data_IF_932702179097
#
_entry.id   IF_932702179097
#
_cell.length_a   1.000
_cell.length_b   1.000
_cell.length_c   1.000
_cell.angle_alpha   90.00
_cell.angle_beta   90.00
_cell.angle_gamma   90.00
#
_symmetry.space_group_name_H-M   'P 1'
#
loop_
_entity.id
_entity.type
_entity.pdbx_description
1 polymer ?
#
# COMPACT_ATOMS: atom_id res chain seq x y z
N UNK A 1 -2.69 -2.02 -23.52
CA UNK A 1 -2.03 -3.03 -22.87
C UNK A 1 -0.53 -3.36 -23.45
N UNK A 2 0.41 -3.23 -22.79
CA UNK A 2 1.81 -3.64 -23.45
C UNK A 2 1.95 -5.11 -23.56
N UNK A 3 3.09 -5.60 -23.69
CA UNK A 3 3.14 -7.14 -24.22
C UNK A 3 3.68 -7.74 -22.62
N UNK A 4 4.53 -6.96 -21.90
CA UNK A 4 4.66 -7.79 -20.88
C UNK A 4 3.01 -7.47 -19.84
N UNK A 5 2.48 -6.72 -20.19
CA UNK A 5 0.84 -6.90 -19.13
C UNK A 5 0.65 -8.47 -19.37
N UNK A 6 0.44 -8.60 -20.58
CA UNK A 6 -0.30 -10.20 -20.95
C UNK A 6 0.16 -11.36 -20.28
N UNK A 7 1.81 -11.33 -20.25
CA UNK A 7 2.36 -12.11 -19.52
C UNK A 7 2.02 -12.40 -18.08
N UNK A 8 1.95 -10.97 -17.64
CA UNK A 8 2.10 -10.99 -15.77
C UNK A 8 1.19 -11.18 -15.42
N UNK A 9 0.08 -11.96 -15.98
CA UNK A 9 -0.88 -12.81 -15.27
C UNK A 9 -0.73 -14.11 -15.25
N UNK A 10 0.22 -14.53 -15.97
CA UNK A 10 0.45 -15.88 -16.11
C UNK A 10 1.61 -16.64 -14.93
N UNK A 11 1.99 -14.64 -14.41
CA UNK A 11 3.72 -14.73 -13.08
C UNK A 11 3.39 -14.17 -12.44
N UNK A 12 1.87 -14.45 -11.85
CA UNK A 12 1.00 -13.84 -10.58
C UNK A 12 1.58 -14.34 -9.58
N UNK A 13 1.95 -15.39 -9.03
CA UNK A 13 2.48 -15.91 -7.95
C UNK A 13 4.23 -15.48 -7.55
N UNK A 14 4.57 -15.33 -8.88
CA UNK A 14 5.95 -15.00 -9.30
C UNK A 14 6.09 -13.75 -8.82
N UNK A 15 5.33 -12.39 -8.93
CA UNK A 15 5.20 -11.18 -8.49
C UNK A 15 4.97 -11.17 -7.47
N UNK A 16 3.77 -12.19 -6.54
CA UNK A 16 3.36 -12.13 -4.92
C UNK A 16 4.73 -12.42 -4.02
N UNK A 17 5.29 -13.46 -4.46
CA UNK A 17 6.72 -13.70 -3.83
C UNK A 17 8.06 -13.00 -3.68
N UNK A 18 8.38 -12.35 -4.99
CA UNK A 18 9.03 -11.33 -5.26
C UNK A 18 8.34 -9.69 -4.60
N UNK A 19 7.31 -9.74 -4.57
CA UNK A 19 6.70 -8.40 -3.76
C UNK A 19 6.91 -8.83 -1.86
N UNK A 20 6.71 -9.62 -1.69
CA UNK A 20 6.65 -10.68 -0.32
C UNK A 20 8.42 -10.31 0.16
N UNK A 21 9.28 -10.84 -0.69
CA UNK A 21 10.55 -10.58 -0.39
C UNK A 21 11.23 -9.48 -0.50
N UNK A 22 10.91 -8.11 -1.24
CA UNK A 22 10.71 -6.83 -1.22
C UNK A 22 10.48 -6.29 -0.05
N UNK A 23 9.05 -6.77 0.72
CA UNK A 23 8.80 -5.64 1.93
C UNK A 23 9.72 -6.39 3.01
N UNK A 24 9.53 -8.09 2.68
CA UNK A 24 10.63 -8.35 4.21
C UNK A 24 11.84 -7.86 4.36
N UNK A 25 12.72 -7.42 2.93
CA UNK A 25 14.01 -7.07 3.04
C UNK A 25 14.32 -5.41 3.26
N UNK A 26 13.35 -5.00 3.37
CA UNK A 26 13.60 -2.97 2.78
C UNK A 26 12.45 -2.13 3.55
N UNK A 27 11.29 -2.72 4.44
CA UNK A 27 10.64 -2.45 5.20
C UNK A 27 11.57 -1.66 6.64
N UNK A 28 11.66 -1.00 7.39
CA UNK A 28 11.85 -0.81 8.40
C UNK A 28 11.53 0.75 8.86
N UNK A 29 11.68 1.61 10.12
CA UNK A 29 11.31 2.45 11.00
C UNK A 29 11.54 3.59 10.04
N UNK A 30 12.48 3.91 9.58
CA UNK A 30 12.96 5.74 8.97
C UNK A 30 12.21 5.23 7.22
N UNK A 31 12.17 4.06 6.50
CA UNK A 31 11.69 4.14 5.34
C UNK A 31 10.63 3.04 5.26
N UNK A 32 9.12 3.09 5.93
CA UNK A 32 8.08 1.80 5.77
C UNK A 32 7.95 2.25 4.43
N UNK A 33 7.28 0.93 4.17
CA UNK A 33 6.27 0.30 2.92
C UNK A 33 5.08 0.68 3.87
N UNK A 34 4.28 1.85 3.10
CA UNK A 34 2.72 1.85 3.07
C UNK A 34 2.03 1.01 1.92
N UNK A 35 0.82 -0.09 2.43
CA UNK A 35 0.05 -0.51 1.19
C UNK A 35 -1.65 0.25 1.37
N UNK A 36 -1.65 -0.09 -0.22
CA UNK A 36 -3.14 0.57 -0.44
C UNK A 36 -3.90 -0.20 -0.84
N UNK A 37 -4.93 -0.73 -0.72
CA UNK A 37 -5.88 -1.68 -1.08
C UNK A 37 -6.82 -0.89 -2.42
N UNK A 38 -6.24 -1.01 -3.60
CA UNK A 38 -6.83 -0.59 -4.92
C UNK A 38 -7.94 -0.99 -5.67
N UNK A 39 -8.65 -2.26 -5.41
CA UNK A 39 -9.90 -2.11 -5.55
C UNK A 39 -11.06 -1.20 -6.23
N UNK A 40 -10.97 -0.33 -4.96
CA UNK A 40 -11.91 0.90 -5.41
C UNK A 40 -11.16 2.11 -5.56
N UNK A 41 -10.55 1.58 -6.61
CA UNK A 41 -10.04 3.49 -6.88
C UNK A 41 -10.27 4.84 -6.73
N UNK A 42 -11.12 5.27 -6.35
CA UNK A 42 -11.76 5.98 -5.73
C UNK A 42 -11.14 6.55 -4.61
N UNK A 43 -11.76 5.66 -3.63
CA UNK A 43 -11.14 5.23 -1.86
C UNK A 43 -10.06 5.00 -1.73
N UNK A 44 -8.94 4.30 -2.88
CA UNK A 44 -8.00 4.18 -2.80
C UNK A 44 -6.60 5.23 -2.94
N UNK A 45 -7.37 6.16 -4.11
CA UNK A 45 -7.15 7.56 -4.22
C UNK A 45 -7.39 8.74 -3.17
N UNK A 46 -8.20 8.49 -2.32
CA UNK A 46 -8.18 9.56 -1.34
C UNK A 46 -7.90 9.17 -0.33
N UNK A 47 -7.35 8.01 0.06
CA UNK A 47 -6.55 7.37 1.36
C UNK A 47 -5.56 7.70 1.54
N UNK A 48 -4.72 7.74 0.05
CA UNK A 48 -3.25 7.64 -0.19
C UNK A 48 -3.07 9.67 0.05
N UNK A 49 -3.94 10.64 -0.41
CA UNK A 49 -4.02 11.29 -0.59
C UNK A 49 -3.50 12.22 0.93
N UNK A 50 -5.05 11.97 1.77
CA UNK A 50 -5.11 11.90 2.82
C UNK A 50 -3.80 11.38 3.58
N UNK A 51 -3.16 10.41 3.90
CA UNK A 51 -2.19 9.46 4.25
C UNK A 51 -0.74 10.68 4.30
N UNK A 52 -0.44 10.94 2.77
CA UNK A 52 0.47 11.55 2.45
C UNK A 52 0.67 13.20 2.97
N UNK A 53 -0.97 13.53 3.31
CA UNK A 53 -0.65 15.25 3.65
C UNK A 53 -0.63 14.52 5.19
N UNK A 54 -1.00 13.87 6.23
CA UNK A 54 -1.09 13.49 7.19
C UNK A 54 0.46 13.77 7.82
N UNK A 55 1.59 13.10 6.83
CA UNK A 55 2.70 13.24 7.78
C UNK A 55 3.77 14.33 7.09
N UNK A 56 2.99 15.33 6.04
CA UNK A 56 3.66 16.17 6.24
C UNK A 56 3.48 17.19 7.20
N UNK A 57 4.28 18.44 7.35
CA UNK A 57 3.79 19.42 8.28
C UNK A 57 3.71 21.20 7.48
N UNK A 58 2.71 21.33 7.46
CA UNK A 58 2.11 22.82 6.78
C UNK A 58 1.24 23.69 6.86
N UNK A 59 0.91 24.85 6.74
CA UNK A 59 -0.37 25.90 7.51
C UNK A 59 -1.47 25.06 7.81
N UNK A 60 -2.34 26.06 8.16
CA UNK A 60 -3.88 25.30 8.43
C UNK A 60 -4.30 23.86 7.98
N UNK A 61 -3.21 23.12 8.24
CA UNK A 61 -3.57 21.85 8.54
C UNK A 61 -5.22 21.26 9.36
N UNK A 62 -6.38 21.16 8.75
CA UNK A 62 -6.95 20.21 9.02
C UNK A 62 -6.88 18.65 9.43
N UNK A 63 -6.68 18.49 10.46
CA UNK A 63 -6.67 17.45 10.79
C UNK A 63 -7.83 16.20 10.56
N UNK A 64 -9.05 17.08 10.76
CA UNK A 64 -10.18 16.05 10.65
C UNK A 64 -10.50 15.82 9.89
N UNK A 65 -10.04 16.24 8.86
CA UNK A 65 -10.59 16.08 7.17
C UNK A 65 -9.36 15.18 6.86
N UNK A 66 -8.20 14.70 7.24
CA UNK A 66 -7.51 13.77 7.24
C UNK A 66 -7.22 12.12 7.59
N UNK A 67 -8.01 11.84 8.80
CA UNK A 67 -9.02 10.72 9.48
C UNK A 67 -8.80 9.61 7.77
N UNK A 68 -7.70 8.82 8.14
CA UNK A 68 -7.55 7.78 7.21
C UNK A 68 -8.05 6.18 7.19
N UNK A 69 -8.55 5.87 6.61
CA UNK A 69 -9.17 4.37 6.66
C UNK A 69 -7.46 3.21 7.16
N UNK A 70 -7.36 3.01 7.79
CA UNK A 70 -6.67 1.92 8.02
C UNK A 70 -6.68 0.10 7.58
N UNK A 71 -8.10 0.16 7.08
CA UNK A 71 -8.32 -0.90 6.32
C UNK A 71 -8.20 -1.17 5.00
N UNK A 72 -7.83 0.45 4.43
CA UNK A 72 -7.11 0.84 2.98
C UNK A 72 -5.88 1.09 3.01
N UNK A 73 -5.29 2.14 3.71
CA UNK A 73 -4.36 2.28 3.56
C UNK A 73 -3.25 1.95 4.64
N UNK A 74 -2.63 1.29 5.00
CA UNK A 74 -1.68 0.67 6.41
C UNK A 74 -0.23 0.68 6.03
N UNK A 75 0.56 0.68 6.99
CA UNK A 75 2.21 0.27 7.05
C UNK A 75 2.24 -1.31 7.21
N UNK A 76 2.82 -1.45 5.83
CA UNK A 76 3.22 -2.78 6.01
C UNK A 76 3.80 -3.72 7.27
N UNK A 77 3.00 -4.63 7.60
CA UNK A 77 3.42 -5.62 8.70
C UNK A 77 3.39 -7.03 8.20
N UNK A 78 4.62 -8.27 8.69
CA UNK A 78 5.02 -8.70 8.29
C UNK A 78 3.86 -10.11 8.60
N UNK A 79 2.60 -9.98 9.62
CA UNK A 79 1.64 -10.88 10.37
C UNK A 79 0.56 -10.29 9.42
N UNK A 80 0.65 -9.39 8.54
CA UNK A 80 -0.19 -8.78 7.55
C UNK A 80 -0.39 -10.24 5.80
N UNK A 81 0.60 -10.44 5.52
CA UNK A 81 1.00 -11.65 4.71
C UNK A 81 0.71 -12.91 5.31
N UNK A 82 0.47 -12.99 7.35
CA UNK A 82 0.41 -14.32 7.55
C UNK A 82 -1.74 -14.35 7.15
N UNK A 83 -1.93 -13.19 7.89
CA UNK A 83 -3.28 -12.81 8.04
C UNK A 83 -4.24 -12.85 6.57
N UNK A 84 -3.71 -12.73 5.52
CA UNK A 84 -4.26 -12.82 3.97
C UNK A 84 -4.81 -11.19 3.99
N UNK A 85 -4.00 -10.39 4.79
CA UNK A 85 -4.89 -9.13 4.52
C UNK A 85 -3.92 -8.62 3.63
N UNK A 86 -2.61 -9.00 2.77
CA UNK A 86 -2.10 -8.75 1.87
C UNK A 86 -2.19 -10.00 1.20
N UNK A 87 -3.12 -10.39 -0.10
CA UNK A 87 -3.34 -11.33 -0.64
C UNK A 87 -1.92 -11.70 -1.35
N UNK A 88 -1.56 -13.46 -1.27
CA UNK A 88 -0.80 -14.01 -1.68
C UNK A 88 -1.17 -14.47 -3.81
#
# INVERSE_FOLDING_TARGET
MSPIDAQAIKHWDGYSVARNEMFARTHNPVTPWTVAGADVKRLARLNLIKDQLSLLHYCDKDAAALLVNSQIVFQYDETYIRNRMISV
#
